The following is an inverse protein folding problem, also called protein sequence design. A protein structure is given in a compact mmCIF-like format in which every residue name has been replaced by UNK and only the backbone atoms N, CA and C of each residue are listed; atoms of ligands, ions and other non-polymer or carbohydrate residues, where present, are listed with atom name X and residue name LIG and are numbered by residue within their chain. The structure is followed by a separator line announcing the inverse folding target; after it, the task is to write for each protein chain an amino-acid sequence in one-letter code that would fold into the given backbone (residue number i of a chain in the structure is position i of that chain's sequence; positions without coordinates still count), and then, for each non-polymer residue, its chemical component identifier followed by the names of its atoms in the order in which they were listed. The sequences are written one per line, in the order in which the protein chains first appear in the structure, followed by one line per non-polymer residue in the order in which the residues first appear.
data_IF_897133537194
#
_entry.id   IF_897133537194
#
_cell.length_a   1.000
_cell.length_b   1.000
_cell.length_c   1.000
_cell.angle_alpha   90.00
_cell.angle_beta   90.00
_cell.angle_gamma   90.00
#
_symmetry.space_group_name_H-M   'P 1'
#
loop_
_entity.id
_entity.type
_entity.pdbx_description
1 polymer ?
#
# COMPACT_ATOMS: atom_id res chain seq x y z
N UNK A 1 -10.85 29.57 -36.34
CA UNK A 1 -10.50 29.11 -37.66
C UNK A 1 -10.04 27.49 -37.32
N UNK A 2 -10.77 26.52 -37.27
CA UNK A 2 -10.70 25.30 -36.94
C UNK A 2 -10.31 24.43 -38.31
N UNK A 3 -9.14 24.02 -38.48
CA UNK A 3 -8.95 23.20 -39.88
C UNK A 3 -10.02 21.97 -40.15
N UNK A 4 -10.83 21.99 -40.86
CA UNK A 4 -11.68 20.61 -41.20
C UNK A 4 -10.16 20.24 -42.30
N UNK A 5 -10.03 18.98 -41.98
CA UNK A 5 -8.80 18.09 -43.02
C UNK A 5 -10.41 17.49 -43.89
N UNK A 6 -9.98 17.63 -45.54
CA UNK A 6 -10.75 16.86 -46.51
C UNK A 6 -10.41 15.36 -46.16
N UNK A 7 -11.99 15.15 -46.19
CA UNK A 7 -12.22 13.31 -46.64
C UNK A 7 -11.65 12.74 -47.75
N UNK A 8 -10.79 11.90 -47.89
CA UNK A 8 -10.12 11.25 -48.87
C UNK A 8 -11.01 10.17 -49.36
N UNK A 9 -11.34 10.03 -50.53
CA UNK A 9 -12.10 8.97 -51.20
C UNK A 9 -11.65 8.02 -51.36
N UNK A 10 -11.54 7.22 -50.32
CA UNK A 10 -11.38 5.64 -50.22
C UNK A 10 -12.04 4.50 -50.01
N UNK A 11 -13.28 5.19 -49.80
CA UNK A 11 -13.84 4.46 -49.18
C UNK A 11 -14.78 3.54 -49.82
N UNK A 12 -15.20 3.37 -51.09
CA UNK A 12 -16.29 2.93 -52.23
C UNK A 12 -15.56 1.71 -52.74
N UNK A 13 -13.67 2.07 -52.49
CA UNK A 13 -13.22 0.66 -53.33
C UNK A 13 -12.97 -0.73 -52.63
N UNK A 14 -13.00 -0.44 -51.33
CA UNK A 14 -12.35 -1.28 -50.12
C UNK A 14 -14.34 -2.12 -50.49
N UNK A 15 -15.05 -1.38 -50.06
CA UNK A 15 -16.35 -1.80 -49.51
C UNK A 15 -16.90 -2.82 -51.14
N UNK A 16 -16.76 -2.68 -52.80
CA UNK A 16 -17.09 -3.61 -53.21
C UNK A 16 -16.10 -4.71 -53.03
N UNK A 17 -14.95 -4.74 -52.58
CA UNK A 17 -13.67 -5.34 -53.18
C UNK A 17 -13.95 -6.96 -52.26
N UNK A 18 -14.81 -6.76 -50.60
CA UNK A 18 -15.10 -7.90 -49.87
C UNK A 18 -16.14 -8.30 -49.94
N UNK A 19 -17.65 -8.44 -50.39
CA UNK A 19 -18.98 -8.24 -50.43
C UNK A 19 -19.03 -9.31 -50.29
N UNK A 20 -18.44 -10.86 -51.20
CA UNK A 20 -18.85 -12.44 -50.79
C UNK A 20 -18.52 -13.16 -49.82
N UNK A 21 -17.09 -12.77 -49.33
CA UNK A 21 -16.94 -12.99 -47.69
C UNK A 21 -17.91 -11.88 -46.42
N UNK A 22 -17.91 -10.78 -46.80
CA UNK A 22 -18.87 -10.13 -46.01
C UNK A 22 -20.44 -10.70 -45.61
N UNK A 23 -20.91 -11.10 -46.94
CA UNK A 23 -22.15 -11.96 -46.78
C UNK A 23 -22.07 -12.97 -46.01
N UNK A 24 -21.27 -13.81 -46.19
CA UNK A 24 -20.76 -15.16 -45.44
C UNK A 24 -20.66 -14.85 -43.56
N UNK A 25 -19.93 -13.87 -43.98
CA UNK A 25 -19.60 -13.39 -42.90
C UNK A 25 -20.83 -12.77 -41.44
N UNK A 26 -22.00 -12.30 -42.13
CA UNK A 26 -23.27 -12.16 -41.81
C UNK A 26 -24.24 -12.80 -41.51
N UNK A 27 -24.09 -13.98 -42.37
CA UNK A 27 -24.87 -15.09 -41.65
C UNK A 27 -24.18 -15.96 -40.59
N UNK A 28 -23.30 -16.14 -40.91
CA UNK A 28 -22.33 -17.21 -39.78
C UNK A 28 -21.93 -16.90 -38.57
N UNK A 29 -21.82 -15.38 -38.40
CA UNK A 29 -20.93 -14.48 -37.21
C UNK A 29 -22.38 -13.83 -37.04
N UNK A 30 -22.46 -12.95 -37.43
CA UNK A 30 -23.91 -12.01 -36.81
C UNK A 30 -25.41 -12.75 -36.73
N UNK A 31 -25.84 -14.09 -37.96
CA UNK A 31 -27.24 -14.34 -37.69
C UNK A 31 -26.68 -15.05 -36.51
N UNK A 32 -25.92 -16.11 -37.10
CA UNK A 32 -25.77 -17.34 -35.77
C UNK A 32 -25.23 -17.34 -34.39
N UNK A 33 -24.00 -16.05 -34.35
CA UNK A 33 -23.34 -15.71 -33.19
C UNK A 33 -24.63 -14.62 -32.32
N UNK A 34 -24.42 -13.79 -32.77
CA UNK A 34 -25.42 -12.69 -32.05
C UNK A 34 -26.65 -12.52 -32.04
N UNK A 35 -27.43 -12.99 -32.76
CA UNK A 35 -28.85 -13.15 -33.22
C UNK A 35 -29.76 -13.98 -32.68
N UNK A 36 -29.08 -15.22 -32.79
CA UNK A 36 -29.68 -16.33 -32.52
C UNK A 36 -28.93 -16.94 -31.17
N UNK A 37 -27.80 -17.33 -30.57
CA UNK A 37 -27.09 -17.24 -29.57
C UNK A 37 -27.39 -15.89 -28.56
N UNK A 38 -27.26 -14.67 -28.92
CA UNK A 38 -27.54 -14.03 -28.12
C UNK A 38 -26.55 -13.51 -27.64
N UNK A 39 -24.90 -13.53 -28.34
CA UNK A 39 -23.55 -13.79 -27.56
C UNK A 39 -23.19 -12.10 -28.15
N UNK A 40 -22.49 -11.57 -26.77
CA UNK A 40 -21.94 -10.12 -26.67
C UNK A 40 -20.43 -10.19 -27.49
N UNK A 41 -19.98 -9.24 -28.55
CA UNK A 41 -18.98 -9.95 -28.85
C UNK A 41 -18.29 -8.11 -29.04
N UNK A 42 -16.88 -7.85 -28.57
CA UNK A 42 -16.08 -6.99 -28.73
C UNK A 42 -16.03 -6.40 -30.68
N UNK A 43 -15.75 -5.31 -30.81
CA UNK A 43 -15.77 -5.05 -32.50
C UNK A 43 -14.49 -5.33 -32.99
N UNK A 44 -13.29 -5.12 -31.88
CA UNK A 44 -12.05 -6.15 -32.13
C UNK A 44 -12.11 -7.63 -32.66
N UNK A 45 -12.91 -8.40 -32.06
CA UNK A 45 -13.55 -9.54 -32.12
C UNK A 45 -14.36 -9.70 -33.50
N UNK A 46 -14.80 -8.69 -33.68
CA UNK A 46 -15.86 -9.17 -34.99
C UNK A 46 -15.08 -8.68 -35.90
N UNK A 47 -14.02 -8.14 -36.37
CA UNK A 47 -12.53 -7.16 -37.31
C UNK A 47 -11.88 -8.21 -37.31
N UNK A 48 -11.50 -9.15 -36.33
CA UNK A 48 -10.44 -9.95 -36.52
C UNK A 48 -11.16 -11.27 -37.14
N UNK A 49 -12.32 -11.29 -36.95
CA UNK A 49 -13.07 -12.78 -37.39
C UNK A 49 -13.55 -12.48 -38.33
N UNK A 50 -13.84 -11.15 -39.11
CA UNK A 50 -14.14 -10.48 -40.60
C UNK A 50 -12.74 -11.04 -41.14
N UNK A 51 -11.04 -10.63 -41.01
CA UNK A 51 -10.43 -10.91 -41.60
C UNK A 51 -9.69 -12.14 -41.86
N UNK A 52 -10.27 -12.86 -40.82
CA UNK A 52 -9.45 -14.45 -40.98
C UNK A 52 -10.92 -14.90 -42.25
N UNK A 53 -12.01 -14.90 -42.07
CA UNK A 53 -12.89 -15.29 -43.11
C UNK A 53 -12.52 -14.49 -44.83
N UNK A 54 -12.53 -13.33 -44.80
CA UNK A 54 -11.85 -12.78 -45.92
C UNK A 54 -10.83 -13.95 -46.08
N UNK A 55 -9.33 -14.09 -45.52
CA UNK A 55 -8.09 -14.94 -45.76
C UNK A 55 -8.47 -15.97 -45.94
N UNK A 56 -9.85 -17.01 -45.46
CA UNK A 56 -9.69 -18.33 -46.06
C UNK A 56 -10.74 -18.97 -46.79
N UNK A 57 -11.65 -17.46 -47.71
CA UNK A 57 -12.95 -17.52 -48.42
C UNK A 57 -11.85 -17.24 -50.29
N UNK A 58 -11.27 -15.71 -49.80
CA UNK A 58 -10.91 -14.94 -51.32
C UNK A 58 -9.24 -15.01 -51.12
N UNK A 59 -8.31 -15.49 -49.73
CA UNK A 59 -7.44 -15.46 -50.19
C UNK A 59 -6.50 -13.81 -49.96
N UNK A 60 -7.15 -12.83 -49.94
CA UNK A 60 -6.65 -11.92 -49.79
C UNK A 60 -6.40 -11.05 -48.47
N UNK A 61 -5.42 -10.59 -48.21
CA UNK A 61 -5.28 -9.70 -46.71
C UNK A 61 -5.63 -8.73 -46.85
N UNK A 62 -6.61 -8.62 -45.85
CA UNK A 62 -7.76 -7.75 -45.47
C UNK A 62 -7.25 -7.32 -44.04
N UNK A 63 -6.26 -6.97 -43.55
CA UNK A 63 -5.69 -6.96 -42.20
C UNK A 63 -5.57 -4.63 -42.22
N UNK A 64 -5.69 -4.28 -43.06
CA UNK A 64 -5.75 -3.00 -43.31
C UNK A 64 -7.60 -1.94 -42.97
N UNK A 65 -8.37 -3.60 -42.98
CA UNK A 65 -9.70 -3.04 -42.95
C UNK A 65 -10.16 -2.62 -42.11
N UNK A 66 -10.90 -1.06 -41.79
CA UNK A 66 -10.85 -0.29 -40.34
C UNK A 66 -12.51 -0.69 -39.92
N UNK A 67 -12.30 -0.44 -39.22
CA UNK A 67 -13.40 -1.19 -37.53
C UNK A 67 -14.94 -0.08 -38.10
N UNK A 68 -14.38 1.26 -38.01
CA UNK A 68 -15.44 2.04 -38.90
C UNK A 68 -15.84 1.58 -39.78
N UNK A 69 -15.42 0.96 -40.81
CA UNK A 69 -16.75 0.60 -41.98
C UNK A 69 -17.28 -0.47 -41.33
N UNK A 70 -16.66 -1.76 -41.26
CA UNK A 70 -17.77 -2.58 -40.89
C UNK A 70 -18.31 -2.19 -40.03
N UNK A 71 -17.87 -1.05 -38.96
CA UNK A 71 -19.93 -0.98 -37.84
C UNK A 71 -20.28 -0.45 -38.46
N UNK A 72 -20.47 0.66 -39.73
CA UNK A 72 -21.14 1.75 -40.90
C UNK A 72 -22.15 0.17 -41.78
N UNK A 73 -21.27 -0.67 -42.05
CA UNK A 73 -22.38 -1.47 -43.13
C UNK A 73 -23.10 -3.10 -41.86
N UNK A 74 -22.63 -2.60 -40.93
CA UNK A 74 -23.09 -3.67 -40.10
C UNK A 74 -24.61 -3.62 -39.20
N UNK A 75 -24.80 -1.78 -39.47
CA UNK A 75 -26.14 -0.86 -38.77
C UNK A 75 -26.66 -0.35 -39.63
N UNK A 76 -25.67 -0.31 -41.06
CA UNK A 76 -27.00 -0.17 -42.35
C UNK A 76 -27.63 -1.63 -42.27
N UNK A 77 -26.88 -2.79 -43.03
CA UNK A 77 -27.81 -4.21 -42.66
C UNK A 77 -28.21 -4.84 -41.61
N UNK A 78 -27.94 -4.68 -40.29
CA UNK A 78 -29.18 -5.22 -38.92
C UNK A 78 -28.74 -3.84 -38.17
N UNK A 79 -30.21 -2.70 -38.31
CA UNK A 79 -30.58 -2.26 -37.72
C UNK A 79 -30.94 -2.89 -36.21
N UNK A 80 -30.92 -3.27 -35.95
CA UNK A 80 -31.55 -4.37 -34.28
C UNK A 80 -29.91 -4.46 -33.49
N UNK A 81 -28.58 -4.11 -34.38
CA UNK A 81 -27.66 -4.58 -33.57
C UNK A 81 -27.05 -2.72 -32.78
N UNK A 82 -27.22 -2.96 -31.58
CA UNK A 82 -27.04 -2.42 -30.15
C UNK A 82 -25.13 -1.67 -30.63
N UNK A 83 -24.56 -0.39 -30.56
CA UNK A 83 -23.38 -0.66 -30.30
C UNK A 83 -22.94 0.36 -28.68
N UNK A 84 -22.52 -0.50 -27.58
CA UNK A 84 -22.22 0.13 -26.43
C UNK A 84 -20.35 0.36 -26.55
N UNK A 85 -20.37 1.73 -26.53
CA UNK A 85 -19.02 2.10 -26.00
C UNK A 85 -18.52 2.15 -24.31
N UNK A 86 -17.57 1.52 -23.63
CA UNK A 86 -17.06 1.80 -22.70
C UNK A 86 -16.91 2.86 -21.75
N UNK A 87 -17.48 3.37 -20.60
CA UNK A 87 -16.57 4.22 -19.95
C UNK A 87 -15.27 4.70 -19.47
N UNK A 88 -14.48 3.60 -20.21
CA UNK A 88 -12.97 3.56 -19.77
C UNK A 88 -12.58 3.52 -20.89
N UNK A 89 -11.56 4.53 -21.06
CA UNK A 89 -10.41 5.20 -21.98
C UNK A 89 -9.55 3.56 -22.49
N UNK A 90 -9.42 3.14 -23.50
CA UNK A 90 -8.54 2.10 -24.05
C UNK A 90 -9.49 0.69 -24.35
N UNK A 91 -10.69 0.15 -24.47
CA UNK A 91 -11.90 -0.33 -24.98
C UNK A 91 -11.99 -0.69 -25.95
N UNK A 92 -12.65 -2.10 -26.50
CA UNK A 92 -13.02 -1.61 -27.96
C UNK A 92 -14.64 -2.10 -27.89
N UNK A 93 -15.57 -1.30 -28.82
CA UNK A 93 -16.70 -1.25 -28.69
C UNK A 93 -17.65 -2.69 -28.22
N UNK A 94 -18.57 -2.80 -27.91
CA UNK A 94 -19.61 -3.92 -27.50
C UNK A 94 -20.65 -3.91 -28.70
N UNK A 95 -21.16 -5.29 -29.49
CA UNK A 95 -22.04 -5.06 -30.20
C UNK A 95 -22.72 -6.25 -30.11
N UNK A 96 -23.99 -6.31 -29.83
CA UNK A 96 -24.84 -7.09 -29.23
C UNK A 96 -26.00 -6.74 -29.65
N UNK A 97 -27.35 -7.68 -29.82
CA UNK A 97 -28.69 -7.36 -30.47
C UNK A 97 -29.78 -7.02 -29.35
N UNK A 98 -30.69 -5.94 -29.96
CA UNK A 98 -31.18 -4.63 -29.16
C UNK A 98 -32.25 -5.45 -28.18
N UNK A 99 -32.52 -6.31 -28.93
CA UNK A 99 -33.62 -7.44 -28.19
C UNK A 99 -32.95 -8.25 -26.24
N UNK A 100 -31.68 -7.76 -26.16
CA UNK A 100 -31.26 -8.41 -24.99
C UNK A 100 -31.34 -7.00 -23.68
N UNK A 101 -32.52 -7.30 -22.50
CA UNK A 101 -32.26 -6.26 -21.17
C UNK A 101 -31.00 -5.88 -20.98
N UNK A 102 -30.44 -4.70 -20.42
CA UNK A 102 -29.39 -3.71 -20.31
C UNK A 102 -28.99 -4.75 -18.75
N UNK A 103 -29.50 -5.71 -18.40
CA UNK A 103 -28.97 -6.48 -17.46
C UNK A 103 -28.48 -7.87 -17.78
N UNK A 104 -29.04 -8.53 -18.80
CA UNK A 104 -27.75 -9.35 -19.38
C UNK A 104 -26.72 -9.34 -20.22
N UNK A 105 -26.35 -8.07 -20.45
CA UNK A 105 -25.42 -7.64 -20.61
C UNK A 105 -23.87 -7.84 -19.68
N UNK A 106 -23.83 -7.58 -18.56
CA UNK A 106 -22.69 -7.72 -17.29
C UNK A 106 -22.69 -9.56 -17.87
N UNK A 107 -23.07 -9.95 -17.85
CA UNK A 107 -23.17 -11.79 -17.54
C UNK A 107 -22.51 -12.59 -18.66
N UNK A 108 -22.23 -11.89 -19.99
CA UNK A 108 -22.26 -12.32 -21.20
C UNK A 108 -20.48 -11.41 -21.86
N UNK A 109 -19.94 -11.08 -20.72
CA UNK A 109 -18.66 -9.97 -21.44
C UNK A 109 -17.27 -11.68 -21.03
N UNK A 110 -15.79 -11.49 -22.35
CA UNK A 110 -15.69 -12.17 -21.94
C UNK A 110 -14.59 -11.55 -21.46
N UNK A 111 -13.64 -11.74 -20.61
CA UNK A 111 -12.56 -10.59 -20.12
C UNK A 111 -11.27 -11.14 -20.55
N UNK A 112 -10.39 -10.33 -20.96
CA UNK A 112 -9.13 -10.18 -21.92
C UNK A 112 -8.23 -11.19 -21.12
N UNK A 113 -7.77 -12.25 -21.96
CA UNK A 113 -6.45 -12.87 -21.60
C UNK A 113 -6.26 -12.98 -22.90
N UNK A 114 -4.90 -12.28 -23.84
CA UNK A 114 -4.41 -12.85 -24.88
C UNK A 114 -3.66 -14.18 -24.72
N UNK A 115 -4.04 -15.20 -25.45
CA UNK A 115 -2.82 -16.55 -25.83
C UNK A 115 -3.83 -17.22 -26.49
N UNK A 116 -3.28 -16.76 -28.20
CA UNK A 116 -3.93 -18.15 -28.80
C UNK A 116 -3.07 -19.48 -28.80
N UNK A 117 -3.90 -20.48 -28.37
CA UNK A 117 -3.46 -21.89 -28.67
C UNK A 117 -4.76 -22.13 -29.33
N UNK A 118 -4.16 -22.93 -30.43
CA UNK A 118 -5.33 -23.43 -31.36
C UNK A 118 -4.80 -24.71 -30.73
N UNK A 119 -6.58 -25.36 -30.59
CA UNK A 119 -6.72 -26.63 -30.01
C UNK A 119 -8.11 -26.85 -31.08
N UNK A 120 -7.83 -27.60 -32.26
CA UNK A 120 -8.94 -28.55 -33.39
C UNK A 120 -9.43 -29.46 -32.05
N UNK A 121 -10.68 -30.18 -32.56
CA UNK A 121 -11.06 -31.22 -32.64
C UNK A 121 -10.19 -32.33 -32.74
N UNK A 122 -10.47 -33.35 -31.36
CA UNK A 122 -11.21 -35.05 -31.69
C UNK A 122 -10.30 -35.73 -30.70
N UNK A 123 -11.21 -36.76 -30.51
CA UNK A 123 -11.65 -37.65 -29.90
C UNK A 123 -10.76 -38.31 -29.26
N UNK A 124 -11.71 -38.93 -27.77
CA UNK A 124 -11.36 -40.56 -27.12
C UNK A 124 -10.63 -41.30 -27.42
N UNK A 125 -9.61 -42.25 -26.80
CA UNK A 125 -9.06 -43.55 -26.65
C UNK A 125 -8.22 -43.97 -25.11
N UNK A 126 -8.55 -44.25 -24.66
CA UNK A 126 -8.16 -44.90 -23.47
C UNK A 126 -6.89 -45.61 -23.89
N UNK A 127 -5.45 -45.24 -22.63
CA UNK A 127 -5.15 -46.44 -22.16
C UNK A 127 -4.78 -45.81 -20.57
N UNK A 128 -4.34 -46.93 -19.64
CA UNK A 128 -3.69 -46.73 -18.17
C UNK A 128 -2.13 -46.28 -18.80
N UNK A 129 -1.88 -45.19 -17.02
CA UNK A 129 -1.26 -45.51 -16.21
C UNK A 129 -0.43 -44.66 -15.00
N UNK A 130 -0.72 -45.17 -14.02
CA UNK A 130 -0.73 -44.20 -13.03
C UNK A 130 0.70 -43.42 -12.96
N UNK A 131 0.82 -41.82 -13.10
CA UNK A 131 1.31 -41.43 -11.77
C UNK A 131 0.84 -39.86 -11.25
N UNK A 132 1.01 -40.14 -9.72
CA UNK A 132 1.41 -38.61 -8.83
C UNK A 132 0.63 -37.42 -9.05
N UNK A 133 -0.76 -37.02 -8.26
CA UNK A 133 -1.68 -36.15 -8.76
C UNK A 133 -0.86 -34.57 -8.13
N UNK A 134 -1.25 -33.86 -9.44
CA UNK A 134 -0.85 -32.59 -9.18
C UNK A 134 -2.04 -31.68 -9.71
N UNK A 135 -3.00 -31.81 -8.28
CA UNK A 135 -4.13 -31.51 -8.31
C UNK A 135 -4.24 -29.36 -8.52
N UNK A 136 -4.41 -29.37 -9.83
CA UNK A 136 -4.57 -27.94 -10.06
C UNK A 136 -6.07 -28.05 -9.93
N UNK A 137 -6.07 -27.11 -8.72
CA UNK A 137 -7.27 -26.31 -8.50
C UNK A 137 -7.80 -25.17 -9.57
N UNK A 138 -8.85 -25.86 -10.29
CA UNK A 138 -9.58 -25.19 -11.06
C UNK A 138 -10.25 -24.40 -10.69
N UNK A 139 -10.18 -22.90 -10.62
CA UNK A 139 -10.90 -21.80 -9.85
C UNK A 139 -11.79 -21.62 -11.30
N UNK A 140 -12.95 -21.68 -10.50
CA UNK A 140 -13.88 -21.33 -11.54
C UNK A 140 -14.39 -19.96 -12.16
N UNK A 141 -14.94 -19.83 -13.12
CA UNK A 141 -15.01 -18.37 -13.55
C UNK A 141 -16.17 -17.90 -12.46
N UNK A 142 -17.00 -18.56 -11.84
CA UNK A 142 -18.11 -17.66 -10.69
C UNK A 142 -17.32 -16.99 -9.98
N UNK A 143 -16.16 -17.96 -9.42
CA UNK A 143 -14.97 -17.71 -8.35
C UNK A 143 -14.31 -16.59 -8.76
N UNK A 144 -13.74 -16.37 -9.92
CA UNK A 144 -13.30 -15.21 -10.32
C UNK A 144 -14.24 -14.03 -10.53
N UNK A 145 -15.54 -14.23 -10.98
CA UNK A 145 -16.42 -13.09 -10.56
C UNK A 145 -16.36 -12.27 -9.11
N UNK A 146 -16.94 -13.47 -8.48
CA UNK A 146 -17.24 -13.33 -6.89
C UNK A 146 -16.09 -12.71 -6.27
N UNK A 147 -14.87 -12.94 -6.27
CA UNK A 147 -13.42 -12.28 -6.40
C UNK A 147 -13.34 -11.20 -6.95
N UNK A 148 -13.64 -10.58 -7.87
CA UNK A 148 -13.47 -9.70 -8.59
C UNK A 148 -14.68 -8.16 -8.15
N UNK A 149 -15.63 -8.96 -7.41
CA UNK A 149 -16.99 -8.49 -7.33
C UNK A 149 -16.80 -7.86 -5.79
N UNK A 150 -16.17 -8.56 -5.15
CA UNK A 150 -15.55 -8.44 -3.86
C UNK A 150 -14.74 -7.33 -3.45
N UNK A 151 -13.49 -7.38 -4.56
CA UNK A 151 -12.70 -6.65 -4.01
C UNK A 151 -12.89 -5.32 -4.96
N UNK A 152 -14.39 -5.23 -5.90
CA UNK A 152 -14.95 -3.79 -6.06
C UNK A 152 -15.56 -3.19 -5.10
N UNK A 153 -16.31 -3.92 -4.22
CA UNK A 153 -17.49 -3.37 -3.09
C UNK A 153 -16.11 -2.96 -1.87
N UNK A 154 -14.87 -3.78 -1.23
CA UNK A 154 -13.76 -3.47 -0.33
C UNK A 154 -13.02 -1.88 -0.93
N UNK A 155 -12.95 -1.82 -2.85
CA UNK A 155 -12.83 -0.96 -3.02
C UNK A 155 -13.53 0.77 -2.82
N UNK A 156 -14.85 0.18 -3.25
CA UNK A 156 -15.47 1.43 -2.37
C UNK A 156 -15.17 1.79 -1.04
N UNK A 157 -15.51 0.79 -0.43
CA UNK A 157 -15.48 1.13 1.31
C UNK A 157 -13.72 1.38 1.31
N UNK A 158 -12.99 1.37 0.90
CA UNK A 158 -11.71 2.45 0.78
C UNK A 158 -12.10 3.71 0.32
N UNK A 159 -12.23 4.37 -0.19
CA UNK A 159 -12.28 5.27 -1.15
C UNK A 159 -13.29 6.00 -0.28
N UNK A 160 -14.46 5.66 0.83
CA UNK A 160 -15.48 6.33 1.60
C UNK A 160 -14.92 6.37 2.62
N UNK A 161 -13.97 5.98 3.38
CA UNK A 161 -12.96 5.88 4.60
C UNK A 161 -12.17 7.21 4.89
N UNK A 162 -12.59 7.71 5.70
CA UNK A 162 -11.83 9.17 6.24
C UNK A 162 -10.49 8.57 6.82
N UNK A 163 -9.31 9.45 5.97
CA UNK A 163 -8.03 9.46 6.96
C UNK A 163 -8.49 9.73 8.27
N UNK A 164 -7.31 9.82 8.96
CA UNK A 164 -7.23 9.90 10.59
C UNK A 164 -7.12 11.37 10.47
N UNK A 165 -8.52 11.52 11.65
CA UNK A 165 -9.02 13.17 11.35
C UNK A 165 -8.89 13.97 12.86
N UNK A 166 -7.74 13.84 13.46
CA UNK A 166 -7.05 14.73 14.55
C UNK A 166 -6.23 15.74 13.96
N UNK A 167 -6.16 16.47 14.80
CA UNK A 167 -5.42 17.52 14.44
C UNK A 167 -3.94 17.51 14.54
N UNK A 168 -3.27 18.52 13.33
CA UNK A 168 -1.71 17.88 13.74
C UNK A 168 -1.02 19.31 14.17
N UNK A 169 -0.29 18.60 14.54
CA UNK A 169 0.48 17.48 15.02
C UNK A 169 -0.29 16.24 15.73
N UNK A 170 -0.30 15.03 14.69
CA UNK A 170 -1.42 13.67 16.06
C UNK A 170 0.19 13.56 16.94
N UNK A 171 -0.21 13.44 18.50
CA UNK A 171 -0.26 13.02 19.82
C UNK A 171 0.18 11.22 19.84
N UNK A 172 0.53 11.15 21.16
CA UNK A 172 0.37 9.71 21.30
C UNK A 172 -0.99 9.18 21.79
N UNK A 173 -2.07 10.02 21.99
CA UNK A 173 -3.70 9.46 22.12
C UNK A 173 -4.56 9.96 20.69
N UNK A 174 -3.68 10.05 19.92
CA UNK A 174 -4.12 9.62 18.20
C UNK A 174 -3.49 8.73 17.69
N UNK A 175 -2.43 7.97 18.29
CA UNK A 175 -1.73 6.87 17.85
C UNK A 175 -2.10 5.91 18.58
N UNK A 176 -2.75 5.10 18.64
CA UNK A 176 -3.18 4.24 19.44
C UNK A 176 -4.33 3.65 18.95
N UNK A 177 -4.80 1.81 19.54
CA UNK A 177 -5.29 0.44 19.25
C UNK A 177 -7.00 1.62 18.38
N UNK A 178 -7.51 2.24 19.22
CA UNK A 178 -8.51 2.69 19.43
C UNK A 178 -9.13 3.65 17.97
N UNK A 179 -8.16 4.39 17.52
CA UNK A 179 -8.06 5.18 16.75
C UNK A 179 -7.70 4.41 15.22
N UNK A 180 -7.25 3.42 15.53
CA UNK A 180 -6.93 2.61 14.38
C UNK A 180 -7.94 1.75 13.84
N UNK A 181 -8.67 1.55 14.45
CA UNK A 181 -10.10 1.22 14.31
C UNK A 181 -10.96 2.08 13.46
N UNK A 182 -11.13 3.43 13.72
CA UNK A 182 -11.30 4.54 12.92
C UNK A 182 -11.42 4.77 11.97
N UNK A 183 -10.38 4.42 11.25
CA UNK A 183 -9.36 4.40 10.31
C UNK A 183 -9.53 3.73 9.39
N UNK A 184 -9.81 2.57 9.92
CA UNK A 184 -10.11 0.74 9.22
C UNK A 184 -11.65 0.70 8.99
N UNK A 185 -11.96 0.53 7.21
CA UNK A 185 -13.58 -0.26 7.16
C UNK A 185 -13.42 -1.58 8.24
N UNK A 186 -14.75 -1.78 8.44
CA UNK A 186 -15.19 -2.87 9.61
C UNK A 186 -15.02 -4.35 8.19
N UNK A 187 -15.44 -4.59 7.16
CA UNK A 187 -15.42 -5.28 5.93
C UNK A 187 -14.14 -5.44 5.81
N UNK A 188 -13.07 -4.38 5.65
CA UNK A 188 -11.56 -4.91 5.32
C UNK A 188 -11.13 -5.79 6.28
N UNK A 189 -11.85 -5.26 7.80
CA UNK A 189 -10.60 -6.10 8.73
C UNK A 189 -11.01 -7.46 9.25
N UNK A 190 -12.64 -7.50 8.66
CA UNK A 190 -13.57 -9.10 8.74
C UNK A 190 -12.79 -10.11 7.80
N UNK A 191 -12.80 -9.29 6.29
CA UNK A 191 -12.15 -10.00 5.41
C UNK A 191 -11.09 -10.76 5.72
N UNK A 192 -10.01 -9.97 6.00
CA UNK A 192 -8.70 -10.13 6.61
C UNK A 192 -8.61 -11.12 7.59
N UNK A 193 -9.61 -11.03 8.81
CA UNK A 193 -9.90 -12.03 9.56
C UNK A 193 -10.40 -13.25 9.43
N UNK A 194 -11.51 -13.75 8.49
CA UNK A 194 -11.83 -14.43 7.88
C UNK A 194 -10.63 -15.23 6.57
N UNK A 195 -9.84 -14.62 6.11
CA UNK A 195 -8.47 -15.24 5.23
C UNK A 195 -7.58 -15.93 6.10
N UNK A 196 -7.43 -15.20 7.45
CA UNK A 196 -6.56 -15.53 8.40
C UNK A 196 -7.29 -16.82 9.13
N UNK A 197 -8.47 -17.35 8.68
CA UNK A 197 -9.05 -18.44 9.54
C UNK A 197 -9.06 -17.94 11.27
N UNK A 198 -9.32 -16.98 11.78
CA UNK A 198 -9.40 -16.26 13.20
C UNK A 198 -10.49 -16.15 13.73
N UNK A 199 -12.01 -16.21 12.73
CA UNK A 199 -13.45 -16.36 12.70
C UNK A 199 -13.64 -17.25 11.62
N UNK A 200 -15.04 -17.76 11.83
CA UNK A 200 -15.95 -18.26 10.70
C UNK A 200 -17.39 -17.57 10.45
N UNK A 201 -17.50 -17.15 11.37
CA UNK A 201 -18.63 -16.24 11.84
C UNK A 201 -18.94 -15.25 10.89
N UNK A 202 -19.83 -14.80 10.16
CA UNK A 202 -19.76 -13.55 8.60
C UNK A 202 -20.75 -12.61 9.81
N UNK A 203 -19.88 -11.30 9.98
CA UNK A 203 -20.85 -10.04 10.60
C UNK A 203 -20.42 -9.42 9.50
N UNK A 204 -20.94 -7.82 9.66
CA UNK A 204 -20.79 -6.89 8.65
C UNK A 204 -20.92 -5.78 9.11
N UNK A 205 -21.91 -5.79 10.65
CA UNK A 205 -22.24 -4.04 11.18
C UNK A 205 -20.88 -4.35 12.56
N UNK A 206 -20.28 -5.00 12.78
CA UNK A 206 -19.21 -4.76 14.08
C UNK A 206 -17.81 -5.79 13.68
N UNK A 207 -16.56 -5.48 14.38
CA UNK A 207 -15.37 -6.09 14.01
C UNK A 207 -15.40 -7.24 14.93
N UNK A 208 -15.23 -8.45 14.03
CA UNK A 208 -15.07 -9.78 14.85
C UNK A 208 -14.29 -9.69 15.62
N UNK A 209 -14.93 -10.84 16.90
CA UNK A 209 -13.80 -10.92 17.98
C UNK A 209 -13.32 -11.15 17.76
N UNK A 210 -11.58 -11.51 17.98
CA UNK A 210 -10.11 -11.88 17.71
C UNK A 210 -9.11 -11.65 19.19
N UNK A 211 -8.19 -12.68 19.13
CA UNK A 211 -7.23 -12.60 20.06
C UNK A 211 -6.58 -11.31 19.78
N UNK A 212 -6.51 -10.67 20.89
CA UNK A 212 -5.62 -9.50 21.13
C UNK A 212 -4.17 -9.41 20.24
N UNK A 213 -3.23 -10.31 20.08
CA UNK A 213 -2.17 -10.23 19.49
C UNK A 213 -2.45 -10.37 18.28
N UNK A 214 -3.72 -11.46 17.39
CA UNK A 214 -3.98 -11.43 16.31
C UNK A 214 -4.56 -10.07 16.03
N UNK A 215 -5.20 -9.27 16.79
CA UNK A 215 -6.24 -8.46 16.68
C UNK A 215 -5.22 -6.92 16.16
N UNK A 216 -4.22 -6.79 16.68
CA UNK A 216 -3.10 -5.88 16.30
C UNK A 216 -2.58 -6.15 15.13
N UNK A 217 -2.06 -7.54 14.87
CA UNK A 217 -1.66 -7.84 13.42
C UNK A 217 -2.39 -7.54 12.37
N UNK A 218 -3.74 -8.16 12.31
CA UNK A 218 -4.83 -8.05 11.86
C UNK A 218 -5.07 -5.89 11.00
N UNK A 219 -5.14 -5.41 12.41
CA UNK A 219 -5.36 -3.97 12.41
C UNK A 219 -4.00 -3.26 11.45
N UNK A 220 -2.86 -4.00 11.93
CA UNK A 220 -1.82 -3.58 11.10
C UNK A 220 -1.69 -3.64 9.62
N UNK A 221 -2.37 -4.57 8.87
CA UNK A 221 -2.46 -5.48 7.71
C UNK A 221 -3.48 -4.22 6.97
N UNK A 222 -4.68 -3.77 7.90
CA UNK A 222 -5.74 -2.86 7.43
C UNK A 222 -5.08 -1.50 7.41
N UNK A 223 -4.27 -1.43 8.05
CA UNK A 223 -4.23 -0.01 7.94
C UNK A 223 -2.77 0.64 6.62
N UNK A 224 -1.91 -0.73 5.96
CA UNK A 224 -0.98 -0.85 5.57
C UNK A 224 -2.13 -0.68 3.94
N UNK A 225 -2.85 -1.51 4.02
CA UNK A 225 -4.02 -1.71 2.83
C UNK A 225 -4.70 -0.31 2.70
N UNK A 226 -5.36 0.63 3.49
CA UNK A 226 -6.29 1.88 3.73
C UNK A 226 -5.44 2.61 2.91
N UNK A 227 -3.47 2.99 3.59
CA UNK A 227 -2.60 3.73 3.21
C UNK A 227 -2.29 3.88 2.02
N UNK A 228 -2.02 2.11 1.07
CA UNK A 228 -1.88 2.17 -0.33
C UNK A 228 -2.93 2.67 -1.13
N UNK A 229 -4.06 1.90 -0.59
CA UNK A 229 -5.35 2.57 -1.56
C UNK A 229 -5.87 3.98 -1.87
N UNK A 230 -5.31 4.48 -0.65
CA UNK A 230 -4.81 6.19 -0.70
C UNK A 230 -3.81 6.50 -1.21
N UNK A 231 -2.95 6.00 -1.87
CA UNK A 231 -1.43 6.53 -2.33
C UNK A 231 -0.81 7.17 -1.14
N UNK A 232 -0.91 6.88 -0.06
CA UNK A 232 -0.34 7.67 1.24
C UNK A 232 -1.06 9.08 1.31
N UNK A 233 -2.31 9.33 0.60
CA UNK A 233 -2.80 10.71 0.96
C UNK A 233 -3.73 10.95 2.33
N UNK A 234 -4.54 9.21 2.79
CA UNK A 234 -4.63 9.17 3.59
C UNK A 234 -3.90 8.54 5.29
N UNK A 235 -3.56 9.21 5.76
CA UNK A 235 -2.36 9.16 7.00
C UNK A 235 -3.18 7.85 7.79
N UNK A 236 -2.14 6.89 8.23
CA UNK A 236 -2.74 6.05 9.62
C UNK A 236 -2.39 6.08 10.71
N UNK A 237 -2.53 5.91 12.06
CA UNK A 237 -1.69 5.80 12.82
C UNK A 237 -0.65 5.02 12.78
N UNK A 238 -0.61 3.72 12.07
CA UNK A 238 0.79 2.87 11.57
C UNK A 238 1.56 3.58 10.81
N UNK A 239 1.43 3.75 10.09
CA UNK A 239 2.10 5.17 8.75
C UNK A 239 2.95 6.01 9.55
N UNK A 240 2.29 6.58 10.39
CA UNK A 240 3.04 7.77 11.14
C UNK A 240 3.70 7.06 12.20
N UNK A 241 3.57 6.19 13.24
CA UNK A 241 3.97 6.13 14.27
C UNK A 241 5.21 4.95 13.67
N UNK A 242 5.07 4.13 12.99
CA UNK A 242 6.26 3.54 12.41
C UNK A 242 7.52 4.11 11.79
N UNK A 243 6.95 4.98 10.69
CA UNK A 243 8.13 5.73 10.43
C UNK A 243 8.95 6.83 10.95
N UNK A 244 7.84 7.49 11.98
CA UNK A 244 9.10 7.68 12.89
C UNK A 244 9.68 7.35 14.34
N UNK A 245 9.24 6.24 14.42
CA UNK A 245 10.20 5.43 15.47
C UNK A 245 11.28 4.98 14.94
N UNK A 246 11.13 4.36 13.58
CA UNK A 246 12.08 3.89 12.43
C UNK A 246 13.47 5.35 12.34
N UNK A 247 12.84 6.70 12.52
CA UNK A 247 13.17 7.16 12.38
C UNK A 247 14.35 7.74 13.61
N UNK A 248 13.50 7.80 14.43
CA UNK A 248 13.92 8.07 15.95
C UNK A 248 15.44 6.91 16.71
N UNK A 249 15.00 5.75 16.14
CA UNK A 249 15.35 4.64 16.29
C UNK A 249 16.91 4.59 15.63
N UNK A 250 17.03 5.09 14.14
CA UNK A 250 18.22 4.28 13.32
C UNK A 250 18.93 5.94 12.92
N UNK A 251 17.95 7.01 13.11
CA UNK A 251 18.05 7.93 12.22
C UNK A 251 18.79 7.91 10.35
N UNK A 252 18.08 7.17 10.11
CA UNK A 252 18.37 6.65 8.60
C UNK A 252 17.47 6.99 7.68
N UNK A 253 17.35 7.86 6.81
CA UNK A 253 16.08 7.94 5.93
C UNK A 253 16.43 6.93 4.79
N UNK A 254 17.51 6.36 4.35
CA UNK A 254 17.40 5.01 3.15
C UNK A 254 16.12 3.82 4.05
N UNK A 255 16.21 3.67 5.25
CA UNK A 255 15.38 2.62 6.08
C UNK A 255 14.16 3.34 6.21
N UNK A 256 13.59 4.76 6.24
CA UNK A 256 12.21 4.74 6.33
C UNK A 256 11.70 5.09 4.85
N UNK A 257 12.52 5.75 3.76
CA UNK A 257 12.22 5.42 2.28
C UNK A 257 12.33 4.04 2.10
N UNK A 258 12.70 3.09 2.18
CA UNK A 258 12.88 1.85 1.98
C UNK A 258 11.30 1.10 2.59
N UNK A 259 10.91 1.22 3.89
CA UNK A 259 9.65 1.05 4.53
C UNK A 259 8.04 1.64 3.73
N UNK A 260 8.53 2.99 3.30
CA UNK A 260 7.93 3.50 2.69
C UNK A 260 7.44 3.48 0.93
N UNK A 261 8.37 3.23 -0.19
CA UNK A 261 8.20 2.29 -1.32
C UNK A 261 7.66 1.02 -0.68
N UNK A 262 7.49 -0.06 0.62
CA UNK A 262 6.72 -1.25 1.05
C UNK A 262 5.49 -1.02 0.97
N UNK A 263 5.22 0.91 1.19
CA UNK A 263 3.55 1.17 1.50
C UNK A 263 3.29 0.70 3.29
N UNK A 264 4.43 0.97 4.02
CA UNK A 264 4.39 0.38 5.12
C UNK A 264 4.49 1.71 6.03
N UNK A 265 5.00 2.61 5.98
CA UNK A 265 5.02 3.73 6.35
C UNK A 265 5.12 5.22 5.59
N UNK A 266 4.62 6.37 6.03
CA UNK A 266 4.47 7.79 5.84
C UNK A 266 5.96 8.12 5.30
N UNK A 267 5.79 9.28 3.99
CA UNK A 267 7.50 9.32 3.58
C UNK A 267 8.15 10.01 4.41
N UNK A 268 9.86 10.10 4.52
CA UNK A 268 10.82 10.74 4.86
C UNK A 268 10.28 12.11 5.27
N UNK A 269 9.56 13.08 4.50
CA UNK A 269 9.63 14.53 4.25
C UNK A 269 8.26 14.27 5.26
N UNK A 270 6.92 13.44 5.66
CA UNK A 270 5.86 13.61 6.13
C UNK A 270 6.64 13.18 7.94
N UNK A 271 7.56 12.45 7.86
CA UNK A 271 7.83 12.03 9.31
C UNK A 271 8.62 13.00 9.75
N UNK A 272 9.78 13.56 8.87
CA UNK A 272 10.20 14.60 9.65
C UNK A 272 9.41 16.40 9.87
N UNK A 273 8.47 16.07 9.18
CA UNK A 273 7.40 17.33 9.44
C UNK A 273 6.81 16.85 10.42
N UNK A 274 6.28 16.03 11.13
CA UNK A 274 5.45 15.62 11.57
C UNK A 274 6.19 15.63 13.45
N UNK A 275 7.62 14.94 12.95
CA UNK A 275 8.99 15.04 13.81
C UNK A 275 8.76 16.77 14.43
N UNK A 276 9.52 18.12 13.51
CA UNK A 276 9.39 18.81 13.91
C UNK A 276 7.93 19.84 14.35
N UNK A 277 7.10 19.23 13.52
CA UNK A 277 5.99 19.69 14.96
C UNK A 277 5.62 19.44 15.98
N UNK A 278 6.02 18.09 16.26
CA UNK A 278 5.83 17.56 17.69
C UNK A 278 6.84 18.35 18.49
N UNK A 279 7.60 18.99 18.01
CA UNK A 279 8.96 19.36 18.46
C UNK A 279 8.46 20.95 18.71
N UNK A 280 7.84 21.46 17.56
CA UNK A 280 7.16 22.76 18.14
C UNK A 280 6.00 22.92 19.13
N UNK A 281 5.15 22.13 19.01
CA UNK A 281 4.36 21.64 20.28
C UNK A 281 4.64 21.54 21.34
N UNK A 282 5.52 21.10 21.63
CA UNK A 282 6.65 20.97 23.05
C UNK A 282 6.80 21.99 23.19
N UNK A 283 7.37 22.70 22.41
CA UNK A 283 8.09 24.97 22.73
C UNK A 283 6.97 25.30 23.62
N UNK A 284 6.21 25.62 22.39
CA UNK A 284 4.20 26.08 22.88
C UNK A 284 3.96 25.90 24.17
N UNK A 285 4.22 24.50 24.20
CA UNK A 285 3.67 23.83 25.42
C UNK A 285 4.34 24.28 26.59
N UNK A 286 5.25 25.12 26.43
CA UNK A 286 5.77 25.80 27.26
C UNK A 286 6.07 24.96 29.06
N UNK A 287 6.33 23.46 28.56
CA UNK A 287 7.29 22.80 29.88
C UNK A 287 8.48 23.55 29.63
N UNK A 288 8.95 24.84 30.64
CA UNK A 288 10.82 24.95 30.89
C UNK A 288 11.25 23.21 31.19
N UNK A 289 11.14 22.34 29.69
CA UNK A 289 11.76 21.38 29.90
C UNK A 289 13.62 21.38 29.79
N UNK A 290 14.17 22.31 30.84
CA UNK A 290 15.29 22.14 31.14
C UNK A 290 15.82 21.04 31.74
N UNK A 291 16.96 20.22 30.78
CA UNK A 291 17.48 19.28 31.47
C UNK A 291 17.43 18.63 32.87
N UNK A 292 17.35 17.63 33.30
CA UNK A 292 17.68 17.37 34.53
C UNK A 292 19.29 17.98 35.18
N UNK A 293 19.06 18.79 36.14
CA UNK A 293 20.58 19.39 36.71
C UNK A 293 20.90 20.52 36.20
N UNK A 294 20.05 21.40 35.20
CA UNK A 294 20.24 22.48 34.70
C UNK A 294 19.27 23.29 35.73
N UNK A 295 19.55 24.48 35.80
CA UNK A 295 18.36 25.85 36.58
C UNK A 295 17.64 26.83 35.34
N UNK A 296 16.74 27.06 35.39
CA UNK A 296 16.21 28.26 34.58
C UNK A 296 17.12 29.69 35.14
N UNK A 297 17.08 30.04 33.93
CA UNK A 297 17.34 31.90 33.90
C UNK A 297 19.14 31.92 34.32
N UNK A 298 19.47 30.67 34.46
CA UNK A 298 20.93 30.45 34.35
C UNK A 298 21.95 30.74 33.03
N UNK A 299 23.09 31.60 33.08
CA UNK A 299 23.35 31.65 32.05
C UNK A 299 24.00 30.01 31.92
N UNK A 300 24.30 29.21 30.78
CA UNK A 300 24.48 28.15 30.08
C UNK A 300 25.34 28.38 28.72
N UNK A 301 26.57 27.47 28.74
CA UNK A 301 26.99 27.80 27.46
C UNK A 301 27.02 26.52 27.23
N UNK A 302 26.69 26.41 25.61
CA UNK A 302 26.48 25.11 24.63
C UNK A 302 28.29 25.29 24.10
N UNK A 303 28.61 24.13 23.79
CA UNK A 303 29.79 24.00 22.85
C UNK A 303 29.38 23.05 21.87
N UNK A 304 29.16 23.58 20.43
CA UNK A 304 28.97 22.04 19.97
C UNK A 304 30.59 22.04 19.06
N UNK A 305 30.84 20.51 18.62
CA UNK A 305 32.26 20.32 17.59
C UNK A 305 31.92 19.56 16.76
N UNK A 306 32.60 19.27 15.31
CA UNK A 306 32.60 18.11 15.15
C UNK A 306 33.55 16.98 15.37
N UNK A 307 32.93 15.43 15.17
CA UNK A 307 34.02 14.51 15.37
C UNK A 307 34.01 13.84 13.95
N UNK A 308 34.71 14.00 13.43
CA UNK A 308 35.21 13.89 11.87
C UNK A 308 36.22 13.16 12.33
N UNK A 309 36.32 11.51 11.60
CA UNK A 309 37.26 10.86 12.06
C UNK A 309 37.51 10.24 10.99
N UNK A 310 38.51 9.52 10.29
CA UNK A 310 39.42 9.34 8.69
C UNK A 310 38.92 10.20 7.86
N UNK A 311 39.08 11.46 7.94
CA UNK A 311 38.29 11.94 6.89
C UNK A 311 39.48 11.89 5.33
N UNK A 312 40.91 11.38 5.91
CA UNK A 312 41.38 11.39 4.33
C UNK A 312 41.06 9.90 4.08
N UNK A 313 40.47 9.39 3.52
CA UNK A 313 39.73 8.40 2.54
C UNK A 313 39.87 9.13 1.12
N UNK A 314 40.32 8.17 0.00
CA UNK A 314 40.37 9.02 -0.99
C UNK A 314 38.60 8.55 -1.80
N UNK A 315 38.09 7.58 -1.07
CA UNK A 315 36.79 7.32 -1.18
C UNK A 315 35.57 7.61 -0.62
N UNK A 316 35.82 8.41 0.67
CA UNK A 316 34.66 8.78 1.56
C UNK A 316 33.87 7.54 2.51
N UNK A 317 34.88 6.79 2.48
CA UNK A 317 34.22 5.09 3.02
C UNK A 317 34.79 4.99 4.41
N UNK A 318 34.06 5.10 5.67
CA UNK A 318 34.23 4.87 7.08
C UNK A 318 35.07 5.76 7.38
N UNK A 319 34.53 7.02 7.11
CA UNK A 319 34.55 8.55 7.68
C UNK A 319 33.48 8.39 8.49
N UNK A 320 33.29 9.22 9.68
CA UNK A 320 32.42 8.84 10.96
C UNK A 320 32.42 10.57 10.82
N UNK A 321 31.28 10.98 10.70
CA UNK A 321 30.80 12.18 10.77
C UNK A 321 29.48 12.60 11.49
N UNK A 322 29.80 12.89 13.18
CA UNK A 322 28.80 13.45 14.13
C UNK A 322 28.87 14.56 14.54
N UNK A 323 28.15 15.02 15.07
CA UNK A 323 28.24 16.37 15.59
C UNK A 323 27.94 16.18 17.18
N UNK A 324 28.66 16.84 18.06
CA UNK A 324 28.66 16.52 20.01
C UNK A 324 28.62 17.63 20.61
N UNK A 325 28.26 17.56 20.92
CA UNK A 325 27.75 19.20 22.17
C UNK A 325 27.42 18.50 23.73
N UNK A 326 28.45 19.79 23.73
CA UNK A 326 28.21 19.70 25.73
C UNK A 326 27.54 21.11 26.30
N UNK A 327 26.60 20.92 27.29
CA UNK A 327 25.97 21.86 27.38
C UNK A 327 26.53 22.00 29.12
N UNK A 328 26.97 23.45 29.46
CA UNK A 328 28.21 23.44 30.82
C UNK A 328 27.05 24.87 31.68
N UNK A 329 26.51 24.74 32.64
CA UNK A 329 26.19 25.41 33.34
C UNK A 329 26.33 25.68 34.53
N UNK A 330 26.76 27.19 34.95
CA UNK A 330 27.44 27.31 36.74
C UNK A 330 26.18 27.14 37.66
N UNK A 331 26.39 26.31 38.48
CA UNK A 331 25.90 26.26 39.78
C UNK A 331 25.90 26.76 40.92
N UNK A 332 24.57 27.85 40.83
CA UNK A 332 23.85 29.19 41.43
C UNK A 332 24.32 28.32 43.00
N UNK A 333 25.68 28.58 43.50
CA UNK A 333 25.84 27.97 45.07
C UNK A 333 27.51 27.91 45.40
N UNK A 334 28.08 27.28 44.49
CA UNK A 334 29.51 27.38 44.66
C UNK A 334 30.14 28.35 44.58
N UNK A 335 31.12 28.94 45.45
CA UNK A 335 32.37 30.17 45.26
C UNK A 335 32.86 29.29 44.38
N UNK A 336 32.99 29.98 42.96
CA UNK A 336 34.48 29.31 42.28
C UNK A 336 35.62 29.22 43.22
N UNK A 337 35.92 28.07 43.95
CA UNK A 337 37.19 27.75 44.48
C UNK A 337 38.43 28.72 43.61
N UNK A 338 39.07 29.49 44.08
CA UNK A 338 40.32 30.24 43.77
C UNK A 338 41.28 29.30 43.82
N UNK A 339 41.25 28.00 44.11
CA UNK A 339 42.10 26.86 43.76
C UNK A 339 41.46 26.16 42.71
N UNK A 340 41.76 26.53 41.51
CA UNK A 340 42.76 26.49 40.73
C UNK A 340 43.02 27.21 39.42
N UNK A 341 43.75 28.51 40.49
CA UNK A 341 44.31 29.24 38.99
C UNK A 341 46.08 28.62 39.49
N UNK A 342 46.27 27.23 38.85
CA UNK A 342 47.58 27.01 38.57
C UNK A 342 48.29 28.02 36.97
N UNK A 343 48.84 29.01 37.19
CA UNK A 343 49.68 29.29 36.04
C UNK A 343 50.11 28.51 35.42
N UNK A 344 49.91 28.75 34.26
CA UNK A 344 50.18 27.82 32.80
C UNK A 344 51.47 27.55 32.64
N UNK A 345 52.73 26.47 33.00
CA UNK A 345 53.64 26.87 33.21
C UNK A 345 54.02 26.67 31.45
N UNK A 346 54.37 27.50 30.85
CA UNK A 346 54.89 27.01 29.69
C UNK A 346 55.99 25.74 29.83
N UNK A 347 55.45 24.65 29.13
CA UNK A 347 56.82 23.15 28.96
C UNK A 347 56.94 22.26 29.54
N UNK A 348 55.93 21.86 29.97
CA UNK A 348 55.60 20.74 31.05
C UNK A 348 55.09 19.37 30.01
N UNK A 349 56.48 18.25 29.72
CA UNK A 349 56.45 17.72 28.93
C UNK A 349 55.65 16.14 29.19
N UNK A 350 54.79 16.11 30.31
CA UNK A 350 54.39 14.94 30.84
C UNK A 350 52.82 15.37 31.57
N UNK A 351 51.74 14.74 30.95
CA UNK A 351 50.65 14.92 31.86
C UNK A 351 50.95 13.75 33.24
N UNK A 352 50.57 14.29 34.04
CA UNK A 352 50.31 13.14 35.30
C UNK A 352 49.16 13.36 35.51
N UNK A 353 48.62 12.07 35.44
CA UNK A 353 47.11 11.53 35.85
C UNK A 353 46.63 12.30 37.34
N UNK A 354 45.27 12.54 37.17
CA UNK A 354 44.22 13.44 38.47
C UNK A 354 44.87 12.65 39.11
N UNK A 355 44.68 12.67 40.83
CA UNK A 355 44.44 11.84 41.89
C UNK A 355 43.43 11.06 41.64
N UNK A 356 42.86 9.84 42.06
CA UNK A 356 41.95 8.87 42.07
C UNK A 356 40.65 9.34 42.56
N UNK A 357 40.71 10.17 43.64
CA UNK A 357 39.68 10.98 44.34
C UNK A 357 38.58 12.24 43.60
N UNK A 358 39.58 12.23 42.54
CA UNK A 358 38.69 13.72 41.99
C UNK A 358 37.21 13.34 41.31
N UNK A 359 36.85 12.32 41.17
CA UNK A 359 35.69 12.08 40.02
C UNK A 359 34.46 11.15 41.66
N UNK A 360 33.45 11.93 41.78
CA UNK A 360 32.85 11.26 42.46
C UNK A 360 32.56 10.05 40.80
N UNK A 361 32.02 9.19 40.88
CA UNK A 361 31.31 8.51 39.65
C UNK A 361 30.22 8.53 40.03
N UNK A 362 29.28 9.07 39.73
CA UNK A 362 27.72 8.77 39.24
C UNK A 362 27.81 7.38 38.83
N UNK A 363 26.54 6.93 39.27
CA UNK A 363 26.82 4.91 38.82
C UNK A 363 26.36 5.02 37.27
N UNK A 364 27.11 4.58 36.15
CA UNK A 364 26.97 4.10 35.29
C UNK A 364 25.24 3.69 35.26
N UNK A 365 24.77 4.48 34.28
CA UNK A 365 23.30 4.11 33.89
C UNK A 365 23.60 3.06 32.77
N UNK A 366 23.70 1.75 33.41
CA UNK A 366 23.76 0.95 31.95
C UNK A 366 22.10 1.04 31.61
N UNK A 367 22.61 0.80 29.99
CA UNK A 367 21.62 1.06 29.39
C UNK A 367 20.55 -0.90 29.10
N UNK A 368 19.68 -0.18 29.58
CA UNK A 368 18.33 -1.13 30.02
C UNK A 368 18.28 -1.96 28.55
N UNK A 369 19.02 -3.26 28.10
CA UNK A 369 19.00 -3.84 27.10
C UNK A 369 17.08 -4.03 27.46
N UNK A 370 16.51 -3.27 26.67
CA UNK A 370 14.96 -3.68 26.15
C UNK A 370 14.43 -5.34 26.28
N UNK A 371 14.33 -5.96 27.16
CA UNK A 371 13.92 -7.24 27.59
C UNK A 371 12.45 -7.13 26.85
N UNK A 372 12.25 -7.84 25.93
CA UNK A 372 10.68 -8.77 25.71
C UNK A 372 9.92 -8.51 27.14
N UNK A 373 8.55 -7.63 26.91
CA UNK A 373 7.59 -8.37 27.75
C UNK A 373 6.91 -8.87 26.99
N UNK A 374 7.41 -10.37 27.17
CA UNK A 374 6.09 -11.10 27.02
C UNK A 374 5.76 -11.45 28.08
N UNK A 375 4.26 -11.10 28.17
CA UNK A 375 3.27 -11.51 28.95
C UNK A 375 2.82 -12.91 29.06
N UNK A 376 3.32 -13.62 29.82
CA UNK A 376 2.65 -15.23 30.20
C UNK A 376 2.08 -15.05 32.00
N UNK A 377 0.66 -15.62 31.16
CA UNK A 377 -0.27 -15.26 32.48
C UNK A 377 0.11 -17.11 32.84
N UNK A 378 0.21 -16.76 34.19
CA UNK A 378 0.42 -18.61 34.95
C UNK A 378 -0.45 -18.11 36.59
N UNK A 379 -1.33 -19.11 36.10
CA UNK A 379 -2.41 -19.75 36.82
C UNK A 379 -1.38 -20.25 37.94
N UNK A 380 -1.98 -20.41 39.09
CA UNK A 380 -1.97 -21.85 40.46
C UNK A 380 -2.41 -21.01 41.71
N UNK A 381 -3.47 -21.86 42.22
CA UNK A 381 -3.77 -22.53 43.34
C UNK A 381 -3.13 -22.93 44.29
N UNK A 382 -3.62 -21.97 45.65
CA UNK A 382 -3.97 -23.14 46.45
C UNK A 382 -3.80 -22.60 47.60
N UNK A 383 -4.59 -22.22 48.71
CA UNK A 383 -4.86 -22.54 50.01
C UNK A 383 -4.22 -22.92 50.90
N UNK A 384 -4.47 -21.87 51.96
CA UNK A 384 -5.17 -22.17 53.05
C UNK A 384 -5.10 -20.95 54.70
N UNK A 385 -6.08 -20.76 55.06
CA UNK A 385 -5.72 -20.08 56.42
C UNK A 385 -6.26 -19.21 56.89
N UNK A 386 -8.02 -18.92 56.46
CA UNK A 386 -8.96 -18.27 57.94
C UNK A 386 -8.40 -16.62 58.44
N UNK A 387 -9.88 -16.19 58.54
CA UNK A 387 -10.06 -14.68 58.86
C UNK A 387 -9.60 -14.12 59.88
N UNK A 388 -9.29 -12.70 60.41
CA UNK A 388 -9.76 -11.65 61.10
C UNK A 388 -10.60 -10.44 60.42
N UNK A 389 -12.03 -10.11 60.73
CA UNK A 389 -12.93 -9.34 60.86
C UNK A 389 -11.66 -8.22 61.93
N UNK A 390 -11.72 -7.38 61.83
CA UNK A 390 -12.14 -6.42 62.66
C UNK A 390 -12.50 -4.54 61.72
N UNK A 391 -13.69 -4.31 62.62
CA UNK A 391 -14.28 -3.14 62.20
C UNK A 391 -13.51 -1.97 63.08
N UNK A 392 -12.73 -0.55 62.15
CA UNK A 392 -13.32 0.58 62.28
C UNK A 392 -13.60 1.67 61.24
#
# INVERSE_FOLDING_TARGET
MFLLRPDKPETEQDEAMFDASYKLFCERIIRQRLLVNNEVLRMGQLRQAFIDMVKANEGVDASNYRQDLLKKRLAQDFPQLAFHMPTKRNVCELVFAETLSKDALVDMLPDPSGTETTQSSELSQTDSDNETGRTKCQTTHEDTRTLYTAALFLKRLLSDTPGMSCPWPPTSENVNVTESQTVVPIGLYNLLSWIIGSTEEPTLDHYVNIDDDVHLKVLSVCQDIVYLASKGRKQTPKSLALGLTVRHLTGSSRIVSLLNRLGHCASWDTVLSLDTSLAQLTLVEGRDKIPKGFSKRTPTTLVWDNIDFGEETLSGRGTTHHTNGIMLQSVPGEPMSTAIRQPLRKGVTSFIAPPPNAYTTLPSVQKARATELVSTSAVSDMQNGHPLCCTS
#
